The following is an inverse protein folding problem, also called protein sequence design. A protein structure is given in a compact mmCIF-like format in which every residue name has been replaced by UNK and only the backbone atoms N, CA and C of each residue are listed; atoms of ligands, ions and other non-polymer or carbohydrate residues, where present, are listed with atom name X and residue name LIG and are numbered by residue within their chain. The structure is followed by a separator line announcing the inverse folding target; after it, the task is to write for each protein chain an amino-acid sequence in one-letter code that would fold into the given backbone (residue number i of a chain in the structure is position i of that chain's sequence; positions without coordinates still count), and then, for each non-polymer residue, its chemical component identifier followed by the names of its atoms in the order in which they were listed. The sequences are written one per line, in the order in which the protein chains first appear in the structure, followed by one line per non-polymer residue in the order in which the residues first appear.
data_IF_286489363155
#
_entry.id   IF_286489363155
#
_cell.length_a   1.000
_cell.length_b   1.000
_cell.length_c   1.000
_cell.angle_alpha   90.00
_cell.angle_beta   90.00
_cell.angle_gamma   90.00
#
_symmetry.space_group_name_H-M   'P 1'
#
loop_
_entity.id
_entity.type
_entity.pdbx_description
1 polymer ?
#
# COMPACT_ATOMS: atom_id res chain seq x y z
N UNK A 1 32.04 -36.57 23.06
CA UNK A 1 30.77 -36.31 22.96
C UNK A 1 30.54 -34.80 23.09
N UNK A 2 31.51 -33.60 22.26
CA UNK A 2 31.62 -32.46 22.64
C UNK A 2 31.56 -31.72 20.99
N UNK A 3 31.88 -32.70 19.91
CA UNK A 3 31.85 -32.16 18.75
C UNK A 3 30.28 -32.05 17.95
N UNK A 4 29.72 -32.86 18.42
CA UNK A 4 27.81 -32.90 17.90
C UNK A 4 27.22 -31.70 18.01
N UNK A 5 27.51 -30.97 19.22
CA UNK A 5 26.43 -30.18 19.25
C UNK A 5 26.74 -29.00 18.46
N UNK A 6 28.19 -28.53 18.14
CA UNK A 6 28.83 -27.54 17.22
C UNK A 6 28.15 -27.52 16.13
N UNK A 7 27.53 -28.96 15.12
CA UNK A 7 27.58 -28.93 14.03
C UNK A 7 26.21 -28.74 13.71
N UNK A 8 25.50 -28.87 15.10
CA UNK A 8 23.72 -28.64 14.83
C UNK A 8 23.46 -27.50 14.85
N UNK A 9 25.02 -26.98 15.87
CA UNK A 9 24.57 -25.41 15.87
C UNK A 9 24.80 -24.31 14.85
N UNK A 10 25.11 -24.88 13.77
CA UNK A 10 25.69 -24.21 12.83
C UNK A 10 24.39 -24.22 11.38
N UNK A 11 23.88 -25.86 11.50
CA UNK A 11 22.80 -25.75 10.38
C UNK A 11 21.49 -25.04 10.74
N UNK A 12 20.97 -24.88 12.01
CA UNK A 12 20.18 -23.89 12.58
C UNK A 12 20.04 -22.66 12.14
N UNK A 13 21.73 -21.87 12.36
CA UNK A 13 21.62 -20.32 11.24
C UNK A 13 21.88 -20.34 10.04
N UNK A 14 21.96 -21.29 9.24
CA UNK A 14 22.12 -21.32 8.05
C UNK A 14 20.53 -21.08 7.43
N UNK A 15 19.63 -21.80 8.30
CA UNK A 15 18.03 -21.85 7.59
C UNK A 15 17.45 -20.76 7.91
N UNK A 16 17.82 -19.77 9.11
CA UNK A 16 16.74 -18.50 9.29
C UNK A 16 17.86 -17.85 8.14
N UNK A 17 18.72 -17.11 7.63
CA UNK A 17 18.95 -16.27 7.05
C UNK A 17 18.74 -16.67 5.05
N UNK A 18 18.26 -17.61 4.67
CA UNK A 18 17.42 -17.86 3.31
C UNK A 18 16.11 -17.74 4.03
N UNK A 19 15.19 -17.74 4.78
CA UNK A 19 13.98 -17.54 4.40
C UNK A 19 13.93 -15.93 5.00
N UNK A 20 14.72 -15.04 5.44
CA UNK A 20 14.49 -13.68 5.34
C UNK A 20 14.94 -13.01 4.04
N UNK A 21 15.83 -13.53 3.46
CA UNK A 21 16.34 -13.07 2.05
C UNK A 21 15.11 -13.57 0.86
N UNK A 22 14.21 -14.72 0.68
CA UNK A 22 13.47 -15.05 0.10
C UNK A 22 12.30 -13.78 -0.04
N UNK A 23 11.72 -13.99 1.38
CA UNK A 23 10.87 -12.83 1.89
C UNK A 23 10.68 -11.03 1.59
N UNK A 24 11.94 -10.90 1.85
CA UNK A 24 12.81 -9.34 1.21
C UNK A 24 12.38 -9.63 -0.72
N UNK A 25 12.61 -10.67 -1.01
CA UNK A 25 12.41 -10.86 -2.48
C UNK A 25 11.24 -10.29 -2.94
N UNK A 26 10.21 -11.57 -2.82
CA UNK A 26 8.98 -11.28 -2.97
C UNK A 26 8.49 -10.17 -2.27
N UNK A 27 8.32 -9.47 -1.43
CA UNK A 27 8.01 -7.87 -0.84
C UNK A 27 8.33 -6.96 -2.47
N UNK A 28 9.83 -6.72 -2.30
CA UNK A 28 10.12 -5.90 -3.78
C UNK A 28 9.19 -5.96 -4.99
N UNK A 29 9.36 -7.67 -5.48
CA UNK A 29 8.83 -8.07 -6.58
C UNK A 29 7.53 -7.57 -6.36
N UNK A 30 6.57 -7.97 -5.44
CA UNK A 30 5.63 -7.66 -5.36
C UNK A 30 5.25 -5.77 -5.48
N UNK A 31 5.59 -4.96 -4.90
CA UNK A 31 5.85 -3.43 -5.31
C UNK A 31 5.64 -3.40 -6.97
N UNK A 32 6.73 -3.79 -7.55
CA UNK A 32 7.36 -3.15 -8.94
C UNK A 32 6.45 -4.44 -9.55
N UNK A 33 6.17 -5.10 -9.32
CA UNK A 33 5.11 -5.71 -10.37
C UNK A 33 3.74 -4.96 -10.28
N UNK A 34 2.81 -4.51 -9.33
CA UNK A 34 2.26 -3.53 -9.14
C UNK A 34 2.00 -2.26 -9.34
N UNK A 35 3.37 -1.81 -9.79
CA UNK A 35 3.95 -0.61 -10.01
C UNK A 35 3.67 -0.39 -11.55
N UNK A 36 4.30 -1.54 -12.20
CA UNK A 36 4.48 -2.28 -13.63
C UNK A 36 3.16 -2.19 -14.02
N UNK A 37 1.80 -2.89 -13.53
CA UNK A 37 -0.01 -3.00 -13.41
C UNK A 37 -0.01 -2.31 -13.97
N UNK A 38 0.02 -0.69 -12.60
CA UNK A 38 -0.54 0.81 -12.99
C UNK A 38 0.05 1.66 -13.70
N UNK A 39 1.17 0.89 -14.54
CA UNK A 39 1.87 1.97 -15.90
C UNK A 39 1.80 1.53 -16.93
N UNK A 40 1.32 -0.32 -17.27
CA UNK A 40 0.95 -0.29 -18.27
C UNK A 40 -0.58 -0.92 -18.48
N UNK A 41 -1.44 0.17 -17.36
CA UNK A 41 -2.55 -0.34 -17.48
C UNK A 41 -3.15 -2.06 -17.35
N UNK A 42 -2.40 -2.34 -17.13
CA UNK A 42 -3.19 -4.28 -17.09
C UNK A 42 -3.82 -4.49 -15.56
N UNK A 43 -4.83 -4.17 -16.04
CA UNK A 43 -5.80 -4.79 -15.08
C UNK A 43 -5.83 -6.30 -14.82
N UNK A 44 -5.55 -7.53 -15.99
CA UNK A 44 -5.52 -8.78 -14.99
C UNK A 44 -4.32 -9.06 -14.22
N UNK A 45 -3.94 -8.09 -14.92
CA UNK A 45 -2.02 -8.04 -13.50
C UNK A 45 -2.72 -7.84 -12.32
N UNK A 46 -2.77 -6.57 -12.33
CA UNK A 46 -3.12 -5.77 -10.95
C UNK A 46 -4.22 -7.20 -9.88
N UNK A 47 -5.03 -7.35 -10.98
CA UNK A 47 -6.41 -7.81 -10.12
C UNK A 47 -5.78 -9.02 -9.63
N UNK A 48 -4.69 -9.85 -9.96
CA UNK A 48 -3.78 -10.71 -9.42
C UNK A 48 -3.20 -10.58 -7.96
N UNK A 49 -2.92 -9.30 -8.00
CA UNK A 49 -2.70 -8.68 -6.19
C UNK A 49 -3.55 -8.33 -5.39
N UNK A 50 -5.06 -8.37 -5.69
CA UNK A 50 -6.61 -8.12 -5.11
C UNK A 50 -6.67 -9.32 -4.48
N UNK A 51 -6.87 -9.67 -2.54
CA UNK A 51 -7.19 -10.88 -2.37
C UNK A 51 -8.61 -10.88 -2.31
N UNK A 52 -9.08 -12.06 -3.11
CA UNK A 52 -10.44 -12.34 -3.28
C UNK A 52 -11.49 -11.64 -2.56
N UNK A 53 -10.91 -12.62 -0.78
CA UNK A 53 -12.18 -12.45 0.16
C UNK A 53 -11.79 -10.82 0.84
N UNK A 54 -10.55 -10.45 0.59
CA UNK A 54 -10.52 -9.03 1.36
C UNK A 54 -10.80 -7.85 0.31
N UNK A 55 -10.79 -8.03 -0.86
CA UNK A 55 -10.68 -6.95 -1.62
C UNK A 55 -9.68 -5.69 -2.06
N UNK A 56 -10.22 -4.62 -2.52
CA UNK A 56 -9.37 -3.45 -2.55
C UNK A 56 -10.18 -2.48 -1.32
N UNK A 57 -9.00 -1.62 -0.90
CA UNK A 57 -10.23 -0.83 -0.26
C UNK A 57 -9.30 0.86 -1.06
N UNK A 58 -10.09 1.41 -1.60
CA UNK A 58 -10.20 2.41 -2.26
C UNK A 58 -10.25 3.70 -1.48
N UNK A 59 -9.46 4.75 -1.07
CA UNK A 59 -9.37 5.94 -0.39
C UNK A 59 -9.79 6.84 -1.11
N UNK A 60 -10.65 7.96 -0.63
CA UNK A 60 -10.75 9.13 -1.87
C UNK A 60 -11.39 10.19 -1.48
N UNK A 61 -11.63 11.20 -1.60
CA UNK A 61 -12.22 12.41 -1.24
C UNK A 61 -13.85 13.03 -1.74
N UNK A 62 -14.89 13.04 -1.44
CA UNK A 62 -15.69 13.64 -1.78
C UNK A 62 -15.72 14.84 -1.18
N UNK A 63 -16.02 16.18 -1.59
CA UNK A 63 -15.98 17.19 -0.90
C UNK A 63 -15.04 17.62 0.32
N UNK A 64 -15.33 18.05 1.27
CA UNK A 64 -14.06 18.29 2.52
C UNK A 64 -14.16 17.14 2.99
N UNK A 65 -14.41 15.89 3.06
CA UNK A 65 -14.34 14.19 3.61
C UNK A 65 -13.90 13.26 3.08
N UNK A 66 -12.96 12.62 3.60
CA UNK A 66 -12.38 11.52 3.12
C UNK A 66 -13.04 10.33 2.97
N UNK A 67 -13.36 9.60 2.09
CA UNK A 67 -14.37 8.31 2.17
C UNK A 67 -13.61 6.90 2.05
N UNK A 68 -13.92 5.71 1.81
CA UNK A 68 -13.59 4.51 1.45
C UNK A 68 -14.60 3.53 0.68
N UNK A 69 -14.31 2.82 -0.63
CA UNK A 69 -14.67 2.53 -1.21
C UNK A 69 -13.93 1.02 -1.78
N UNK A 70 -14.82 -0.23 -1.03
CA UNK A 70 -14.06 -1.70 -1.15
C UNK A 70 -14.81 -2.07 -2.91
N UNK A 71 -13.83 -2.34 -3.05
CA UNK A 71 -13.95 -3.34 -4.67
C UNK A 71 -12.86 -4.42 -4.98
N UNK A 72 -13.22 -5.42 -5.67
CA UNK A 72 -12.63 -6.95 -5.73
C UNK A 72 -11.67 -6.49 -6.95
N UNK A 73 -11.66 -5.37 -7.79
CA UNK A 73 -10.72 -5.12 -8.88
C UNK A 73 -10.67 -4.16 -9.65
N UNK A 74 -9.64 -3.49 -9.99
CA UNK A 74 -9.48 -2.42 -10.52
C UNK A 74 -9.71 -2.78 -12.33
N UNK A 75 -10.49 -1.79 -12.59
CA UNK A 75 -10.67 -1.50 -13.95
C UNK A 75 -10.15 0.02 -14.44
N UNK A 76 -9.00 0.15 -15.22
CA UNK A 76 -8.45 1.34 -15.70
C UNK A 76 -9.35 2.08 -16.53
N UNK A 77 -10.30 1.54 -17.17
CA UNK A 77 -11.50 2.75 -17.89
C UNK A 77 -12.50 3.22 -17.10
N UNK A 78 -12.30 2.76 -15.86
CA UNK A 78 -13.54 2.91 -15.15
C UNK A 78 -12.70 3.09 -14.01
N UNK A 79 -11.93 4.15 -13.38
CA UNK A 79 -11.64 4.98 -12.31
C UNK A 79 -12.12 4.60 -11.02
N UNK A 80 -11.67 4.85 -9.89
CA UNK A 80 -11.99 5.21 -8.53
C UNK A 80 -11.16 6.33 -7.55
N UNK A 81 -11.71 7.28 -7.54
CA UNK A 81 -13.44 7.86 -7.97
C UNK A 81 -13.22 7.74 -9.06
N UNK A 82 -14.42 8.36 -10.02
CA UNK A 82 -14.64 8.11 -11.16
C UNK A 82 -14.00 9.24 -11.85
N UNK A 83 -13.61 10.55 -11.12
CA UNK A 83 -13.08 11.96 -12.30
C UNK A 83 -11.97 11.61 -11.72
N UNK A 84 -11.14 10.69 -11.04
CA UNK A 84 -9.82 10.97 -10.69
C UNK A 84 -9.05 10.01 -11.81
N UNK A 85 -8.76 10.14 -12.99
CA UNK A 85 -7.79 9.24 -13.64
C UNK A 85 -6.23 8.46 -12.94
N UNK A 86 -5.93 7.52 -13.37
CA UNK A 86 -5.10 7.07 -12.83
C UNK A 86 -3.44 7.88 -14.16
N UNK A 87 -3.20 8.68 -13.21
CA UNK A 87 -2.20 9.34 -13.80
C UNK A 87 -0.76 8.63 -14.58
N UNK A 88 0.09 8.66 -15.28
CA UNK A 88 1.25 7.90 -15.85
C UNK A 88 2.58 8.81 -14.86
N UNK A 89 3.38 7.68 -14.82
CA UNK A 89 4.58 8.03 -13.96
C UNK A 89 5.54 6.94 -14.66
N UNK A 90 7.23 7.31 -14.68
CA UNK A 90 8.06 6.49 -14.77
C UNK A 90 8.21 5.30 -13.90
N UNK A 91 9.19 4.21 -14.86
CA UNK A 91 8.92 2.91 -13.63
C UNK A 91 10.22 2.54 -13.46
N UNK A 92 11.14 3.18 -13.55
CA UNK A 92 12.52 2.88 -13.41
C UNK A 92 13.46 3.33 -12.20
N UNK A 93 12.66 3.07 -11.01
CA UNK A 93 12.38 3.21 -9.88
C UNK A 93 13.14 2.33 -8.90
N UNK A 94 13.97 2.29 -8.37
CA UNK A 94 14.83 2.15 -6.85
C UNK A 94 14.11 2.01 -5.55
N UNK A 95 13.70 1.35 -4.85
CA UNK A 95 12.57 1.06 -3.33
C UNK A 95 13.92 1.77 -2.48
N UNK A 96 13.38 2.86 -2.09
CA UNK A 96 14.18 3.34 -0.65
C UNK A 96 13.27 3.51 0.16
N UNK A 97 14.29 2.69 0.82
CA UNK A 97 13.70 2.32 2.66
C UNK A 97 13.71 3.50 3.92
N UNK A 98 12.78 4.48 3.69
CA UNK A 98 13.22 5.11 4.45
C UNK A 98 11.90 6.42 5.02
N UNK A 99 11.55 6.84 5.60
CA UNK A 99 10.76 7.96 6.01
C UNK A 99 10.18 8.69 4.65
N UNK A 100 9.04 8.53 4.18
CA UNK A 100 7.93 8.47 3.17
C UNK A 100 7.95 10.26 2.76
N UNK A 101 7.57 10.40 1.71
CA UNK A 101 7.14 11.74 1.22
C UNK A 101 5.98 12.28 1.66
N UNK A 102 5.79 13.67 1.70
CA UNK A 102 4.89 14.41 2.39
C UNK A 102 4.65 15.37 1.32
N UNK A 103 3.10 15.56 0.92
CA UNK A 103 2.46 16.42 0.14
C UNK A 103 2.23 18.01 0.94
N UNK A 104 2.40 18.82 0.48
CA UNK A 104 2.20 20.06 0.64
C UNK A 104 1.05 21.15 -0.06
N UNK A 105 -0.17 21.37 0.36
CA UNK A 105 -0.81 22.09 0.03
C UNK A 105 -0.90 22.91 -0.44
N UNK A 106 0.24 23.99 0.44
CA UNK A 106 0.42 25.29 0.18
C UNK A 106 1.43 25.96 -0.92
N UNK A 107 1.94 24.77 -1.37
CA UNK A 107 2.86 24.85 -2.51
C UNK A 107 2.47 23.66 -3.30
N UNK A 108 1.79 23.06 -3.26
CA UNK A 108 0.68 21.57 -4.03
C UNK A 108 2.28 20.43 -4.47
N UNK A 109 2.80 20.28 -3.72
CA UNK A 109 4.32 19.67 -4.14
C UNK A 109 4.35 18.78 -2.55
N UNK A 110 4.80 17.55 -3.42
CA UNK A 110 5.50 16.48 -2.62
C UNK A 110 7.07 17.15 -2.22
N UNK A 111 7.51 16.84 -1.25
CA UNK A 111 8.97 17.09 -0.31
C UNK A 111 9.80 16.09 -1.08
N UNK A 112 10.00 15.21 -2.19
CA UNK A 112 11.25 14.35 -2.53
C UNK A 112 10.21 13.48 -3.64
N UNK A 113 11.18 12.71 -4.57
CA UNK A 113 10.78 12.28 -5.95
C UNK A 113 11.06 11.09 -5.92
N UNK A 114 10.57 9.94 -5.81
CA UNK A 114 11.41 8.34 -6.20
C UNK A 114 9.99 7.51 -5.61
N UNK A 115 10.66 6.26 -5.37
CA UNK A 115 9.97 5.13 -4.99
C UNK A 115 10.09 4.78 -3.07
N UNK A 116 9.59 5.50 -2.45
CA UNK A 116 9.69 5.26 -1.03
C UNK A 116 8.48 4.00 -0.43
N UNK A 117 9.39 3.75 0.80
CA UNK A 117 8.89 2.84 1.60
C UNK A 117 8.75 2.74 3.28
N UNK A 118 8.43 3.42 3.93
CA UNK A 118 8.63 2.96 5.27
C UNK A 118 8.17 1.50 6.07
N UNK A 119 8.94 0.90 6.72
CA UNK A 119 8.81 0.12 7.83
C UNK A 119 8.85 -0.09 8.90
N UNK A 120 9.10 0.89 9.52
CA UNK A 120 9.29 1.34 10.95
C UNK A 120 7.87 2.16 11.36
N UNK A 121 7.20 1.99 10.69
CA UNK A 121 5.79 3.34 10.94
C UNK A 121 4.74 2.20 10.27
N UNK A 122 3.65 2.24 10.95
CA UNK A 122 2.47 1.94 10.75
C UNK A 122 1.48 3.23 10.72
N UNK A 123 1.14 3.35 9.52
CA UNK A 123 0.06 4.01 8.62
C UNK A 123 -1.23 3.97 9.16
N UNK A 124 -2.39 4.40 10.02
CA UNK A 124 -3.26 4.72 10.06
C UNK A 124 -4.71 5.03 9.32
N UNK A 125 -4.25 5.63 8.15
CA UNK A 125 -4.95 6.85 7.23
C UNK A 125 -6.38 5.87 7.47
N UNK A 126 -6.51 4.63 6.66
CA UNK A 126 -7.83 3.79 6.46
C UNK A 126 -8.51 4.11 7.53
N UNK A 127 -8.14 3.30 9.08
CA UNK A 127 -9.12 3.06 10.78
C UNK A 127 -9.45 4.67 10.66
N UNK A 128 -8.30 5.86 10.73
CA UNK A 128 -9.05 7.35 11.02
C UNK A 128 -10.05 7.62 10.06
N UNK A 129 -9.89 7.23 8.84
CA UNK A 129 -10.87 7.68 7.73
C UNK A 129 -12.72 6.96 8.10
N UNK A 130 -12.45 5.75 8.62
CA UNK A 130 -13.78 5.42 8.99
C UNK A 130 -14.49 5.73 10.63
N UNK A 131 -13.06 6.16 11.11
CA UNK A 131 -13.64 6.54 12.39
C UNK A 131 -14.29 8.03 12.32
N UNK A 132 -14.13 9.09 11.38
CA UNK A 132 -13.75 10.46 11.19
C UNK A 132 -15.12 10.28 10.15
N UNK A 133 -15.62 9.27 9.43
CA UNK A 133 -17.02 9.63 8.70
C UNK A 133 -18.14 8.60 9.55
N UNK A 134 -17.77 8.17 10.56
CA UNK A 134 -18.93 7.68 12.42
C UNK A 134 -18.66 8.49 12.82
N UNK A 135 -18.00 9.64 13.17
CA UNK A 135 -17.89 10.57 14.34
C UNK A 135 -18.48 11.80 13.63
N UNK A 136 -18.19 12.53 12.21
CA UNK A 136 -18.71 13.91 11.46
C UNK A 136 -19.81 13.34 10.48
N UNK A 137 -20.16 12.53 9.72
CA UNK A 137 -21.16 11.76 8.58
C UNK A 137 -22.07 11.40 9.52
N UNK A 138 -22.14 10.75 10.53
CA UNK A 138 -22.66 9.59 11.44
C UNK A 138 -23.17 8.39 10.36
N UNK A 139 -22.31 8.06 9.65
CA UNK A 139 -22.23 7.08 9.07
C UNK A 139 -22.29 5.60 10.21
N UNK A 140 -23.00 4.62 9.96
CA UNK A 140 -23.54 3.11 10.79
C UNK A 140 -21.83 2.36 9.87
N UNK A 141 -20.25 2.46 10.50
CA UNK A 141 -19.75 1.73 10.40
C UNK A 141 -19.55 1.00 11.49
N UNK A 142 -19.42 -0.82 11.56
CA UNK A 142 -19.64 -1.61 12.53
C UNK A 142 -18.22 -1.27 12.86
N UNK A 143 -17.92 -1.59 14.70
CA UNK A 143 -16.78 -1.83 15.23
C UNK A 143 -15.51 -2.80 14.62
N UNK A 144 -16.48 -3.73 14.10
CA UNK A 144 -16.03 -5.21 13.54
C UNK A 144 -14.80 -4.71 12.39
N UNK A 145 -15.59 -3.66 11.47
CA UNK A 145 -15.05 -3.15 10.34
C UNK A 145 -13.68 -2.18 10.73
N UNK A 146 -13.87 -1.28 11.24
CA UNK A 146 -12.50 -0.44 11.71
C UNK A 146 -11.97 -1.53 12.71
N UNK A 147 -12.12 -2.68 13.42
CA UNK A 147 -11.42 -3.57 14.09
C UNK A 147 -10.52 -4.02 12.63
N UNK A 148 -10.76 -4.34 11.60
CA UNK A 148 -10.51 -5.04 10.41
C UNK A 148 -9.35 -4.17 9.62
N UNK A 149 -9.77 -3.08 9.56
CA UNK A 149 -8.86 -1.90 9.13
C UNK A 149 -7.58 -1.78 10.17
N UNK A 150 -7.94 -1.57 11.27
CA UNK A 150 -6.98 -1.98 12.04
C UNK A 150 -5.65 -2.82 11.94
N UNK A 151 -6.25 -4.05 11.84
CA UNK A 151 -5.30 -5.23 11.45
C UNK A 151 -4.82 -5.46 9.98
N UNK A 152 -5.43 -5.05 9.46
CA UNK A 152 -4.63 -4.83 7.63
C UNK A 152 -3.52 -3.50 7.88
N UNK A 153 -3.77 -2.58 8.25
CA UNK A 153 -3.35 -1.24 8.48
C UNK A 153 -1.61 -1.99 9.52
N UNK A 154 -1.75 -2.73 10.11
CA UNK A 154 -0.87 -3.14 11.16
C UNK A 154 -0.24 -4.23 10.64
N UNK A 155 -0.59 -5.02 9.74
CA UNK A 155 0.35 -6.38 8.55
C UNK A 155 0.90 -5.06 7.40
N UNK A 156 0.72 -3.92 6.93
CA UNK A 156 0.61 -3.06 5.68
C UNK A 156 2.19 -2.38 5.50
N UNK A 157 2.23 -2.10 4.60
CA UNK A 157 3.27 -1.58 4.32
C UNK A 157 2.78 0.08 3.42
N UNK A 158 3.15 0.82 3.21
CA UNK A 158 2.55 2.10 2.21
C UNK A 158 3.86 2.46 1.65
N UNK A 159 3.38 2.53 0.24
CA UNK A 159 4.52 2.65 -0.46
C UNK A 159 3.93 3.91 -1.19
N UNK A 160 4.57 5.25 -1.34
CA UNK A 160 4.77 6.60 -2.20
C UNK A 160 5.82 6.05 -3.33
N UNK A 161 4.89 6.39 -4.52
CA UNK A 161 6.03 6.38 -5.69
C UNK A 161 5.39 8.12 -5.82
N UNK A 162 6.76 8.65 -6.64
CA UNK A 162 6.29 10.13 -6.81
C UNK A 162 7.74 10.70 -8.23
N UNK A 163 6.58 10.90 -9.03
CA UNK A 163 7.26 11.07 -10.79
C UNK A 163 7.87 12.54 -10.37
N UNK A 164 8.46 13.55 -11.27
CA UNK A 164 8.89 14.94 -11.22
C UNK A 164 7.71 15.40 -12.16
N UNK A 165 7.16 14.58 -13.17
CA UNK A 165 6.33 14.95 -14.07
C UNK A 165 4.68 15.04 -14.18
N UNK A 166 4.39 15.29 -12.58
CA UNK A 166 2.74 15.24 -12.17
C UNK A 166 2.50 13.90 -11.57
N UNK A 167 3.18 12.56 -11.62
CA UNK A 167 2.98 11.42 -11.61
C UNK A 167 2.97 10.88 -10.37
N UNK A 168 1.74 10.42 -9.54
CA UNK A 168 2.22 9.28 -8.18
C UNK A 168 1.09 8.00 -8.02
N UNK A 169 1.69 7.46 -7.19
CA UNK A 169 0.86 6.14 -6.98
C UNK A 169 1.58 6.17 -5.36
N UNK A 170 0.43 5.85 -4.64
CA UNK A 170 0.33 5.67 -3.38
C UNK A 170 -0.63 4.54 -3.15
N UNK A 171 0.12 3.59 -2.30
CA UNK A 171 -1.02 2.49 -2.23
C UNK A 171 -0.08 1.17 -1.01
N UNK A 172 -0.80 0.85 -0.51
CA UNK A 172 -0.67 -0.47 0.79
C UNK A 172 -0.18 -2.05 0.07
N UNK A 173 0.58 -2.61 0.36
CA UNK A 173 0.58 -3.97 0.27
C UNK A 173 0.40 -4.26 2.00
N UNK A 174 -0.32 -5.73 2.18
CA UNK A 174 -0.32 -6.47 2.79
C UNK A 174 0.16 -7.40 2.62
N UNK A 175 0.47 -8.71 3.90
CA UNK A 175 1.59 -9.98 4.07
C UNK A 175 0.03 -10.58 4.40
N UNK A 176 -0.37 -11.62 3.35
CA UNK A 176 -1.80 -12.47 3.65
C UNK A 176 -1.05 -14.02 3.25
N UNK A 177 -1.42 -14.96 4.18
CA UNK A 177 -0.88 -15.93 3.54
C UNK A 177 -0.06 -16.52 3.24
N UNK A 178 1.33 -15.76 3.15
CA UNK A 178 2.45 -15.74 2.62
C UNK A 178 2.60 -15.05 1.31
N UNK A 179 1.65 -14.07 0.56
CA UNK A 179 1.80 -13.39 -0.33
C UNK A 179 1.24 -12.36 -0.37
N UNK A 180 2.06 -10.79 -0.78
CA UNK A 180 1.70 -9.80 -0.65
C UNK A 180 0.83 -8.81 -1.47
N UNK A 181 -0.14 -8.62 -1.05
CA UNK A 181 -1.51 -8.21 -1.67
C UNK A 181 -1.54 -6.98 -1.68
N UNK A 182 -2.32 -6.24 -3.06
CA UNK A 182 -2.39 -4.77 -2.85
C UNK A 182 -3.87 -4.82 -2.25
N UNK A 183 -3.83 -3.84 -0.87
CA UNK A 183 -5.26 -3.84 -0.06
C UNK A 183 -5.62 -2.58 -0.22
N UNK A 184 -4.44 -1.46 0.14
CA UNK A 184 -5.34 0.02 0.04
C UNK A 184 -4.83 0.66 -1.05
N UNK A 185 -5.55 1.32 -2.01
CA UNK A 185 -5.38 2.22 -2.94
C UNK A 185 -5.59 3.72 -1.96
N UNK A 186 -5.01 4.48 -2.32
CA UNK A 186 -4.77 5.62 -1.69
C UNK A 186 -5.12 6.87 -2.89
N UNK A 187 -5.95 7.70 -2.30
CA UNK A 187 -6.43 8.68 -3.76
C UNK A 187 -6.42 9.63 -2.78
N UNK A 188 -5.91 10.08 -2.00
CA UNK A 188 -6.31 11.21 -0.68
C UNK A 188 -5.18 11.90 -0.28
N UNK A 189 -4.05 11.43 -0.56
CA UNK A 189 -2.58 11.79 0.25
C UNK A 189 -2.13 13.00 -0.33
N UNK A 190 -2.67 13.59 -1.88
CA UNK A 190 -2.13 14.53 -2.75
C UNK A 190 -3.41 15.44 -2.76
N UNK A 191 -4.46 15.06 -2.01
CA UNK A 191 -5.80 15.69 -2.53
C UNK A 191 -5.92 16.91 -0.98
N UNK A 192 -5.87 18.13 -1.68
CA UNK A 192 -6.23 19.06 -0.60
C UNK A 192 -7.45 20.10 -1.12
N UNK A 193 -8.28 19.21 -2.04
CA UNK A 193 -10.13 19.68 -2.16
C UNK A 193 -10.54 19.61 -0.90
N UNK A 194 -10.84 21.06 -0.25
CA UNK A 194 -12.16 20.96 0.68
C UNK A 194 -13.53 21.69 0.34
#
# INVERSE_FOLDING_TARGET
MKNIYFIILTTLILMSSVKMHGQSDKFNTAILEIIKGFHSKDSDKINEYIHPDYGLIVLLRRGAMDEFKKTDKINFNKPIPEYLPYFPFKIDLKIQFQELPTFDCDSGKWNKVGLYCDTTRIDNLLSTTAINLTKYREENIPFETISKFKTIENKSRRIVLIDDEEGELVFYITLINNKWYLTILDRISSDCSA
#
